data_IF_598805011891
#
_entry.id   IF_598805011891
#
_cell.length_a   1.000
_cell.length_b   1.000
_cell.length_c   1.000
_cell.angle_alpha   90.00
_cell.angle_beta   90.00
_cell.angle_gamma   90.00
#
_symmetry.space_group_name_H-M   'P 1'
#
loop_
_entity.id
_entity.type
_entity.pdbx_description
1 polymer ?
#
# COMPACT_ATOMS: atom_id res chain seq x y z
N UNK A 1 11.73 7.76 17.04
CA UNK A 1 10.49 7.29 16.85
C UNK A 1 9.55 7.71 15.89
N UNK A 2 9.33 7.29 14.37
CA UNK A 2 8.24 8.00 13.73
C UNK A 2 7.21 7.03 13.82
N UNK A 3 6.84 6.58 14.55
CA UNK A 3 5.63 5.62 14.99
C UNK A 3 5.79 4.05 15.31
N UNK A 4 4.90 3.42 15.80
CA UNK A 4 4.89 1.84 16.51
C UNK A 4 3.88 1.22 16.41
N UNK A 5 4.09 0.02 16.08
CA UNK A 5 2.92 -0.97 16.49
C UNK A 5 3.16 -1.61 18.03
N UNK A 6 2.57 -1.77 18.93
CA UNK A 6 2.55 -2.08 20.05
C UNK A 6 1.45 -2.96 20.51
N UNK A 7 1.23 -3.81 21.50
CA UNK A 7 0.78 -4.91 22.05
C UNK A 7 0.65 -4.85 23.59
N UNK A 8 -0.50 -4.86 24.12
CA UNK A 8 -0.30 -5.45 25.37
C UNK A 8 -1.12 -6.78 26.11
N UNK A 9 -1.76 -7.93 25.06
CA UNK A 9 -1.64 -9.13 25.07
C UNK A 9 -3.47 -8.77 24.82
N UNK A 10 -4.10 -7.49 24.92
CA UNK A 10 -5.69 -7.13 25.00
C UNK A 10 -6.04 -6.10 23.81
N UNK A 11 -5.35 -5.50 23.77
CA UNK A 11 -5.39 -4.06 22.49
C UNK A 11 -3.80 -4.52 21.53
N UNK A 12 -4.14 -3.71 20.19
CA UNK A 12 -2.86 -3.38 19.34
C UNK A 12 -3.39 -2.27 19.00
N UNK A 13 -1.97 -1.47 19.53
CA UNK A 13 -2.03 0.24 18.78
C UNK A 13 -1.49 0.33 17.77
N UNK A 14 -1.57 1.59 17.07
CA UNK A 14 -0.69 1.64 15.95
C UNK A 14 -0.79 3.60 16.31
N UNK A 15 0.69 3.77 16.05
CA UNK A 15 0.72 5.13 16.33
C UNK A 15 1.85 5.69 15.54
N UNK A 16 1.59 7.11 15.17
CA UNK A 16 2.81 7.61 14.11
C UNK A 16 2.44 9.08 15.01
N UNK A 17 4.28 9.34 15.27
CA UNK A 17 4.80 10.56 15.76
C UNK A 17 3.88 11.76 14.77
N UNK A 18 3.02 12.59 15.59
CA UNK A 18 2.50 13.90 15.53
C UNK A 18 3.02 14.75 16.51
N UNK A 19 4.30 15.01 16.85
CA UNK A 19 4.71 16.33 18.11
C UNK A 19 5.01 17.52 17.24
N UNK A 20 4.42 18.88 17.70
CA UNK A 20 4.55 19.91 17.11
C UNK A 20 6.22 19.90 16.66
N UNK A 21 6.78 19.72 17.95
CA UNK A 21 8.25 20.07 17.71
C UNK A 21 8.97 19.07 16.88
N UNK A 22 8.59 18.53 16.08
CA UNK A 22 9.07 17.46 14.41
C UNK A 22 8.64 18.34 13.12
N UNK A 23 7.66 19.36 13.57
CA UNK A 23 6.92 19.97 12.26
C UNK A 23 7.70 21.06 12.29
N UNK A 24 7.81 21.77 10.99
CA UNK A 24 7.92 23.46 10.85
C UNK A 24 7.16 23.93 9.55
N UNK A 25 6.83 24.90 9.49
CA UNK A 25 6.22 25.70 7.98
C UNK A 25 4.81 25.41 7.86
N UNK A 26 4.38 25.09 9.24
CA UNK A 26 2.89 24.83 9.04
C UNK A 26 1.75 25.81 8.73
N UNK A 27 1.07 25.12 7.63
CA UNK A 27 0.08 26.29 7.21
C UNK A 27 -1.18 25.45 7.35
N UNK A 28 -2.07 26.14 7.60
CA UNK A 28 -3.87 26.11 7.75
C UNK A 28 -4.90 26.36 6.75
N UNK A 29 -4.28 27.21 5.76
CA UNK A 29 -4.49 27.76 4.44
C UNK A 29 -4.77 27.23 3.06
N UNK A 30 -4.31 25.63 3.32
CA UNK A 30 -4.28 24.75 1.91
C UNK A 30 -6.02 24.46 1.32
N UNK A 31 -6.23 24.72 -0.04
CA UNK A 31 -6.95 24.24 -0.73
C UNK A 31 -7.19 22.87 -0.30
N UNK A 32 -8.52 22.51 0.04
CA UNK A 32 -8.26 20.99 0.61
C UNK A 32 -9.48 20.48 -0.33
N UNK A 33 -10.65 21.45 -0.81
CA UNK A 33 -12.13 20.40 -1.50
C UNK A 33 -10.94 20.35 -3.13
N UNK A 34 -10.31 21.09 -3.50
CA UNK A 34 -9.93 21.04 -5.37
C UNK A 34 -9.24 19.89 -4.88
N UNK A 35 -8.05 19.95 -3.76
CA UNK A 35 -7.63 18.56 -4.20
C UNK A 35 -8.40 17.19 -4.37
N UNK A 36 -9.43 17.24 -2.84
CA UNK A 36 -10.55 16.28 -2.79
C UNK A 36 -11.33 15.63 -4.01
N UNK A 37 -11.31 16.79 -4.65
CA UNK A 37 -12.57 16.57 -6.19
C UNK A 37 -11.59 15.87 -6.88
N UNK A 38 -10.46 15.64 -6.94
CA UNK A 38 -9.42 14.77 -7.80
C UNK A 38 -9.29 13.05 -7.63
N UNK A 39 -9.65 13.00 -6.49
CA UNK A 39 -9.66 11.23 -5.76
C UNK A 39 -10.69 10.84 -6.56
N UNK A 40 -10.36 9.43 -6.74
CA UNK A 40 -11.70 8.94 -7.08
C UNK A 40 -11.98 7.44 -6.58
N UNK A 41 -12.53 7.37 -5.45
CA UNK A 41 -12.94 6.21 -4.65
C UNK A 41 -13.53 5.07 -5.98
N UNK A 42 -13.34 4.05 -5.68
CA UNK A 42 -13.81 3.17 -6.94
C UNK A 42 -14.16 1.67 -5.83
N UNK A 43 -15.06 0.76 -6.51
CA UNK A 43 -15.39 -0.57 -6.23
C UNK A 43 -14.67 -1.51 -6.99
N UNK A 44 -14.48 -2.30 -5.74
CA UNK A 44 -13.15 -3.43 -7.20
C UNK A 44 -13.25 -5.12 -6.26
N UNK A 45 -13.25 -5.95 -6.82
CA UNK A 45 -12.84 -6.65 -5.82
C UNK A 45 -10.89 -7.82 -6.29
N UNK A 46 -10.36 -8.00 -5.33
CA UNK A 46 -9.23 -8.70 -5.49
C UNK A 46 -8.65 -9.45 -6.17
N UNK A 47 -8.24 -9.73 -7.20
CA UNK A 47 -8.06 -10.86 -8.00
C UNK A 47 -7.55 -12.25 -7.58
N UNK A 48 -6.93 -12.34 -6.25
CA UNK A 48 -6.91 -13.15 -5.70
C UNK A 48 -8.10 -14.10 -4.48
N UNK A 49 -9.42 -13.35 -4.68
CA UNK A 49 -10.17 -13.79 -3.94
C UNK A 49 -11.34 -14.03 -5.26
N UNK A 50 -11.46 -15.62 -4.83
CA UNK A 50 -12.39 -16.59 -5.44
C UNK A 50 -13.89 -16.39 -5.23
N UNK A 51 -14.36 -15.54 -4.21
CA UNK A 51 -15.46 -14.94 -3.93
C UNK A 51 -15.94 -13.72 -4.45
N UNK A 52 -15.18 -13.31 -5.28
CA UNK A 52 -15.34 -11.97 -5.50
C UNK A 52 -16.16 -10.57 -4.91
N UNK A 53 -15.62 -10.49 -3.94
CA UNK A 53 -15.90 -10.00 -2.78
C UNK A 53 -16.03 -8.56 -3.52
N UNK A 54 -16.86 -7.55 -3.12
CA UNK A 54 -16.69 -6.36 -3.56
C UNK A 54 -16.06 -5.03 -2.46
N UNK A 55 -14.93 -4.48 -2.27
CA UNK A 55 -14.62 -3.74 -1.49
C UNK A 55 -14.61 -2.15 -2.06
N UNK A 56 -14.31 -1.12 -1.56
CA UNK A 56 -14.13 0.04 -1.70
C UNK A 56 -13.07 0.49 -1.41
N UNK A 57 -12.29 1.47 -2.21
CA UNK A 57 -11.27 1.63 -1.94
C UNK A 57 -11.05 2.82 -2.99
N UNK A 58 -8.79 3.14 -3.00
CA UNK A 58 -8.59 3.53 -4.11
C UNK A 58 -7.53 2.72 -5.04
N UNK A 59 -7.23 3.49 -6.48
CA UNK A 59 -5.69 2.84 -7.33
C UNK A 59 -4.39 3.49 -6.49
N UNK A 60 -3.72 2.98 -6.09
CA UNK A 60 -2.34 3.73 -5.36
C UNK A 60 -2.00 5.07 -6.56
N UNK A 61 -2.20 4.63 -7.79
CA UNK A 61 -1.26 5.70 -8.86
C UNK A 61 -1.90 6.44 -9.45
N UNK A 62 -3.00 6.86 -8.85
CA UNK A 62 -4.05 7.47 -9.25
C UNK A 62 -4.18 8.53 -8.07
N UNK A 63 -4.13 7.93 -6.89
CA UNK A 63 -3.44 8.92 -5.47
C UNK A 63 -2.21 9.93 -5.74
N UNK A 64 -1.53 8.92 -6.16
CA UNK A 64 -0.10 9.29 -5.98
C UNK A 64 0.34 11.04 -6.42
N UNK A 65 -0.34 10.79 -7.84
CA UNK A 65 -0.70 12.69 -7.93
C UNK A 65 -1.18 13.61 -7.23
N UNK A 66 -2.10 13.32 -6.52
CA UNK A 66 -2.88 13.89 -5.69
C UNK A 66 -2.23 14.29 -3.87
N UNK A 67 -2.42 12.85 -3.65
CA UNK A 67 -2.05 12.75 -2.09
C UNK A 67 -0.64 11.70 -2.24
N UNK A 68 0.64 12.41 -2.66
CA UNK A 68 2.02 11.82 -2.66
C UNK A 68 2.43 11.21 -1.02
N UNK A 69 2.11 11.98 -0.32
CA UNK A 69 2.42 11.37 0.92
C UNK A 69 1.55 10.49 1.21
N UNK A 70 0.45 10.10 0.73
CA UNK A 70 -0.42 8.63 1.31
C UNK A 70 0.28 7.47 0.83
N UNK A 71 1.30 7.71 -0.45
CA UNK A 71 1.59 6.62 -1.26
C UNK A 71 3.02 5.88 -0.73
N UNK A 72 3.40 4.62 -0.78
CA UNK A 72 4.69 4.09 -1.08
C UNK A 72 4.37 3.39 -2.47
N UNK A 73 6.10 3.27 -2.78
CA UNK A 73 5.72 2.66 -4.17
C UNK A 73 5.97 3.73 -5.78
N UNK A 74 6.19 2.63 -6.58
CA UNK A 74 6.17 3.57 -8.40
C UNK A 74 5.39 2.35 -8.54
N UNK A 75 4.53 3.40 -9.75
CA UNK A 75 3.55 2.66 -10.39
C UNK A 75 4.40 1.67 -11.39
N UNK A 76 3.84 0.32 -11.52
CA UNK A 76 4.68 -0.29 -12.50
C UNK A 76 6.11 -1.04 -12.24
N UNK A 77 6.61 -0.83 -10.94
CA UNK A 77 7.97 -0.86 -10.57
C UNK A 77 8.22 -2.79 -10.08
N UNK A 78 8.81 -2.64 -10.98
CA UNK A 78 9.32 -4.65 -10.76
C UNK A 78 11.13 -4.97 -10.50
N UNK A 79 11.29 -5.80 -9.73
CA UNK A 79 12.90 -5.98 -9.61
C UNK A 79 13.03 -7.27 -10.50
N UNK A 80 13.90 -7.84 -11.57
CA UNK A 80 14.51 -8.72 -11.47
C UNK A 80 14.60 -9.92 -10.89
N UNK A 81 14.37 -11.11 -10.62
CA UNK A 81 14.84 -12.46 -9.77
C UNK A 81 15.99 -12.90 -10.46
N UNK A 82 16.68 -13.71 -9.85
CA UNK A 82 17.86 -14.43 -10.72
C UNK A 82 17.92 -15.98 -10.13
N UNK A 83 17.72 -16.96 -10.83
CA UNK A 83 17.80 -18.21 -10.19
C UNK A 83 17.01 -18.14 -8.87
N UNK A 84 15.92 -18.03 -9.42
CA UNK A 84 14.53 -17.94 -8.59
C UNK A 84 13.94 -19.14 -7.98
N UNK A 85 13.51 -19.82 -6.73
CA UNK A 85 12.70 -20.70 -6.46
C UNK A 85 10.91 -20.09 -6.49
N UNK A 86 10.25 -20.16 -6.88
CA UNK A 86 8.76 -20.01 -6.83
C UNK A 86 7.97 -20.73 -6.30
N UNK A 87 7.19 -20.65 -5.43
CA UNK A 87 6.32 -21.51 -4.94
C UNK A 87 4.87 -21.42 -5.80
N UNK A 88 3.69 -22.19 -5.36
CA UNK A 88 2.40 -22.26 -6.19
C UNK A 88 1.86 -21.26 -6.24
N UNK A 89 1.96 -20.34 -5.86
CA UNK A 89 1.20 -19.10 -5.27
C UNK A 89 1.81 -18.01 -5.76
N UNK A 90 2.94 -18.02 -6.37
CA UNK A 90 3.90 -16.99 -7.07
C UNK A 90 4.69 -16.29 -6.24
N UNK A 91 4.99 -16.59 -4.70
CA UNK A 91 5.80 -16.54 -3.64
C UNK A 91 7.24 -16.69 -4.21
N UNK A 92 8.22 -15.72 -3.69
CA UNK A 92 9.61 -16.54 -3.70
C UNK A 92 10.37 -17.26 -2.40
N UNK A 93 10.00 -18.08 -2.68
CA UNK A 93 11.02 -19.06 -1.69
C UNK A 93 12.48 -18.72 -1.29
N UNK A 94 13.46 -19.17 -2.45
CA UNK A 94 14.62 -18.65 -2.33
C UNK A 94 15.23 -17.94 -3.70
N UNK A 95 16.18 -16.87 -3.44
CA UNK A 95 16.60 -16.79 -4.98
C UNK A 95 18.28 -17.17 -4.72
N UNK A 96 18.80 -16.99 -6.24
CA UNK A 96 20.45 -17.49 -6.38
C UNK A 96 20.81 -19.03 -6.27
N UNK A 97 19.68 -19.65 -7.06
CA UNK A 97 19.81 -21.03 -6.38
C UNK A 97 20.39 -21.17 -7.63
N UNK A 98 21.19 -22.48 -7.89
CA UNK A 98 21.33 -23.14 -8.92
C UNK A 98 20.26 -23.98 -9.31
N UNK A 99 19.93 -24.53 -10.40
CA UNK A 99 18.54 -25.54 -10.92
C UNK A 99 19.11 -26.50 -10.83
N UNK A 100 20.39 -27.18 -10.54
CA UNK A 100 21.09 -28.34 -10.00
C UNK A 100 20.55 -28.78 -8.34
N UNK A 101 20.66 -27.46 -7.43
CA UNK A 101 20.47 -27.13 -6.78
C UNK A 101 19.12 -27.73 -6.35
N UNK A 102 18.02 -26.94 -6.60
CA UNK A 102 16.73 -27.30 -6.59
C UNK A 102 16.31 -28.51 -6.56
N UNK A 103 16.71 -29.23 -8.44
CA UNK A 103 16.72 -30.32 -8.18
C UNK A 103 16.68 -31.82 -7.00
N UNK A 104 18.10 -31.13 -6.48
CA UNK A 104 18.40 -31.83 -5.76
C UNK A 104 17.20 -32.04 -4.38
N UNK A 105 17.11 -30.57 -3.59
CA UNK A 105 16.43 -29.85 -2.93
C UNK A 105 14.61 -30.98 -3.52
N UNK A 106 14.20 -30.63 -4.53
CA UNK A 106 13.03 -30.96 -4.71
C UNK A 106 12.97 -32.80 -4.28
N UNK A 107 14.38 -33.35 -4.80
CA UNK A 107 14.15 -34.93 -4.80
C UNK A 107 13.73 -35.66 -2.39
N UNK A 108 14.88 -34.22 -2.15
CA UNK A 108 15.55 -34.64 -0.29
C UNK A 108 13.87 -33.86 0.16
N UNK A 109 13.16 -33.09 -0.49
CA UNK A 109 11.81 -32.90 0.43
C UNK A 109 12.12 -31.23 0.53
N UNK A 110 13.50 -30.25 0.75
CA UNK A 110 14.29 -29.27 1.04
C UNK A 110 12.76 -28.16 0.03
N UNK A 111 12.51 -28.23 -0.89
CA UNK A 111 11.51 -27.88 -2.21
C UNK A 111 10.37 -28.65 -2.04
N UNK A 112 8.97 -27.94 -2.11
CA UNK A 112 8.02 -28.54 -2.38
C UNK A 112 8.14 -29.08 -4.07
N UNK A 113 6.41 -29.83 -4.04
CA UNK A 113 6.90 -30.37 -5.76
C UNK A 113 5.95 -29.44 -6.67
N UNK A 114 5.64 -29.08 -6.30
CA UNK A 114 4.51 -27.21 -6.86
C UNK A 114 5.30 -26.67 -7.00
N UNK A 115 6.64 -26.41 -6.62
CA UNK A 115 7.80 -25.30 -6.49
C UNK A 115 8.02 -25.10 -8.02
N UNK A 116 8.86 -24.40 -8.76
CA UNK A 116 9.27 -24.26 -10.16
C UNK A 116 10.58 -23.23 -10.06
N UNK A 117 11.75 -23.42 -10.60
CA UNK A 117 12.49 -22.61 -10.80
C UNK A 117 12.65 -22.01 -11.93
N UNK A 118 13.41 -20.65 -11.85
CA UNK A 118 13.29 -19.81 -13.22
C UNK A 118 14.89 -19.08 -13.04
N UNK A 119 15.56 -19.34 -14.01
CA UNK A 119 16.95 -18.81 -14.28
C UNK A 119 16.99 -17.20 -14.04
N UNK A 120 15.60 -16.65 -14.81
CA UNK A 120 15.57 -14.81 -14.43
C UNK A 120 13.88 -14.95 -14.36
N UNK A 121 13.35 -14.45 -13.59
CA UNK A 121 11.93 -13.97 -13.27
C UNK A 121 11.97 -11.94 -12.60
N UNK A 122 10.99 -11.62 -13.86
CA UNK A 122 10.08 -10.34 -13.57
C UNK A 122 9.39 -10.52 -12.19
N UNK A 123 9.40 -9.90 -11.54
CA UNK A 123 8.76 -9.72 -9.84
C UNK A 123 8.40 -8.59 -9.78
N UNK A 124 6.79 -8.02 -10.07
CA UNK A 124 5.99 -7.06 -9.42
C UNK A 124 6.04 -6.50 -8.38
N UNK A 125 6.47 -5.06 -8.22
CA UNK A 125 6.67 -4.34 -6.76
C UNK A 125 5.35 -3.48 -6.75
N UNK A 126 4.73 -3.82 -5.95
CA UNK A 126 3.19 -3.03 -5.74
C UNK A 126 3.27 -1.91 -4.74
N UNK A 127 2.46 -1.39 -5.24
CA UNK A 127 2.54 0.30 -4.46
C UNK A 127 1.33 -0.09 -3.42
N UNK A 128 1.51 0.83 -2.34
CA UNK A 128 0.56 0.57 -1.48
C UNK A 128 0.18 1.91 -0.84
N UNK A 129 -0.89 2.12 -0.37
CA UNK A 129 -1.47 3.24 0.24
C UNK A 129 -1.66 3.35 1.58
N UNK A 130 -1.74 4.42 2.37
CA UNK A 130 -2.03 5.05 3.80
C UNK A 130 -3.05 5.75 3.69
N UNK A 131 -4.17 5.13 3.85
CA UNK A 131 -5.62 5.85 3.96
C UNK A 131 -5.54 6.56 4.87
N UNK A 132 -5.04 6.44 6.53
CA UNK A 132 -4.99 7.56 7.12
C UNK A 132 -4.69 9.28 6.70
N UNK A 133 -3.47 9.36 6.04
CA UNK A 133 -3.39 10.37 5.02
C UNK A 133 -4.34 11.17 4.69
N UNK A 134 -5.70 10.68 4.06
CA UNK A 134 -6.34 11.31 3.41
C UNK A 134 -6.98 11.74 4.31
N UNK A 135 -6.98 11.93 5.80
CA UNK A 135 -8.20 12.12 6.83
C UNK A 135 -7.84 13.86 6.94
N UNK A 136 -6.96 14.37 7.84
CA UNK A 136 -6.36 15.53 7.05
C UNK A 136 -7.44 16.27 5.94
N UNK A 137 -7.36 15.72 4.62
CA UNK A 137 -7.84 16.56 3.46
C UNK A 137 -9.16 16.03 3.56
N UNK A 138 -9.71 15.28 4.66
CA UNK A 138 -11.53 15.13 4.08
C UNK A 138 -11.88 16.03 5.66
N UNK A 139 -10.82 16.12 6.94
CA UNK A 139 -11.30 17.01 7.74
C UNK A 139 -11.21 18.38 7.07
N UNK A 140 -10.43 18.95 6.65
CA UNK A 140 -9.85 20.23 5.82
C UNK A 140 -11.63 20.53 4.89
N UNK A 141 -11.95 19.55 4.20
CA UNK A 141 -12.64 20.19 3.13
C UNK A 141 -14.27 20.36 3.74
N UNK A 142 -14.43 19.31 4.81
CA UNK A 142 -15.91 19.59 5.45
C UNK A 142 -15.71 20.61 6.01
N UNK A 143 -14.71 21.36 6.86
CA UNK A 143 -14.53 22.83 6.95
C UNK A 143 -14.61 23.85 6.09
N UNK A 144 -14.02 23.79 5.17
CA UNK A 144 -14.52 24.93 3.92
C UNK A 144 -16.26 24.62 3.67
N UNK A 145 -16.74 23.16 2.94
CA UNK A 145 -18.07 23.11 2.79
C UNK A 145 -19.20 23.89 3.99
N UNK A 146 -18.54 23.75 5.12
CA UNK A 146 -19.39 23.98 6.32
C UNK A 146 -19.54 25.98 6.39
N UNK A 147 -18.47 26.15 5.77
CA UNK A 147 -18.38 27.53 5.95
C UNK A 147 -19.35 28.24 4.66
N UNK A 148 -18.84 27.47 3.60
CA UNK A 148 -19.67 27.79 1.80
C UNK A 148 -21.23 27.37 2.83
N UNK A 149 -21.59 26.47 3.13
CA UNK A 149 -22.92 26.47 3.58
C UNK A 149 -23.73 27.24 4.77
N UNK A 150 -22.85 28.26 5.47
CA UNK A 150 -22.74 29.12 6.40
C UNK A 150 -23.27 30.25 5.59
N UNK A 151 -22.58 30.57 4.71
CA UNK A 151 -22.26 31.87 3.91
C UNK A 151 -24.16 31.61 3.07
N UNK A 152 -24.11 30.74 2.51
CA UNK A 152 -25.39 30.43 2.01
C UNK A 152 -26.82 30.84 2.81
N UNK A 153 -26.98 29.96 3.89
CA UNK A 153 -27.97 30.10 5.17
C UNK A 153 -27.79 31.55 5.59
N UNK A 154 -27.24 32.47 5.77
CA UNK A 154 -27.12 33.42 6.04
C UNK A 154 -27.14 35.11 5.58
#
# INVERSE_FOLDING_TARGET
>A
TVGEISSNGSTTTYATSSDYRLKENVNYTFDATTRLKQLKPARFNWIADDTNTLEDGFLAHEVSSIVPEAITGTKDAATTLTKAVIGEHGNVIAENIEESAWTAGKADGTYDAETTWHASKVNPIYQQIDQAKLVPLLVKTIQELEARITTLEG
#
